data_IF_864339880485
#
_entry.id   IF_864339880485
#
_cell.length_a   1.000
_cell.length_b   1.000
_cell.length_c   1.000
_cell.angle_alpha   90.00
_cell.angle_beta   90.00
_cell.angle_gamma   90.00
#
_symmetry.space_group_name_H-M   'P 1'
#
loop_
_entity.id
_entity.type
_entity.pdbx_description
1 polymer ?
#
# COMPACT_ATOMS: atom_id res chain seq x y z
N UNK A 1 31.01 -15.44 38.42
CA UNK A 1 30.44 -14.67 37.48
C UNK A 1 29.90 -13.44 37.49
N UNK A 2 30.98 -12.14 36.92
CA UNK A 2 30.75 -11.36 36.73
C UNK A 2 29.65 -10.15 37.03
N UNK A 3 28.34 -9.76 37.25
CA UNK A 3 27.60 -9.11 36.62
C UNK A 3 27.81 -7.38 36.21
N UNK A 4 27.94 -7.47 35.42
CA UNK A 4 28.61 -6.48 34.40
C UNK A 4 27.03 -5.00 34.70
N UNK A 5 27.49 -4.41 35.87
CA UNK A 5 26.45 -2.87 35.95
C UNK A 5 26.99 -2.54 35.21
N UNK A 6 25.82 -2.16 33.90
CA UNK A 6 25.82 -1.33 32.79
C UNK A 6 25.67 -0.08 33.43
N UNK A 7 26.67 0.91 33.81
CA UNK A 7 26.02 1.76 34.36
C UNK A 7 25.45 3.22 32.93
N UNK A 8 24.31 2.79 33.15
CA UNK A 8 23.52 3.89 32.02
C UNK A 8 24.13 5.82 32.53
N UNK A 9 24.52 6.22 31.08
CA UNK A 9 24.62 7.27 31.02
C UNK A 9 23.47 8.55 31.66
N UNK A 10 23.64 9.43 31.78
CA UNK A 10 22.73 10.91 32.13
C UNK A 10 22.33 11.07 31.03
N UNK A 11 22.73 11.15 29.85
CA UNK A 11 22.18 11.40 28.79
C UNK A 11 21.54 10.66 27.99
N UNK A 12 21.88 9.14 28.11
CA UNK A 12 20.72 7.78 27.60
C UNK A 12 19.74 7.90 28.62
N UNK A 13 19.68 8.26 29.73
CA UNK A 13 17.86 8.53 31.00
C UNK A 13 17.59 9.47 30.78
N UNK A 14 18.30 10.60 30.08
CA UNK A 14 17.39 11.64 30.23
C UNK A 14 16.79 12.49 28.88
N UNK A 15 17.44 11.88 27.92
CA UNK A 15 16.60 11.53 26.31
C UNK A 15 16.12 10.84 25.78
N UNK A 16 16.09 9.76 26.78
CA UNK A 16 14.96 8.90 25.69
C UNK A 16 14.40 7.70 27.43
N UNK A 17 13.73 8.51 28.00
CA UNK A 17 13.13 7.95 29.22
C UNK A 17 12.80 6.04 28.31
N UNK A 18 13.42 5.21 29.47
CA UNK A 18 13.05 3.62 29.13
C UNK A 18 11.43 3.52 28.94
N UNK A 19 10.71 3.14 27.66
CA UNK A 19 9.41 3.15 27.46
C UNK A 19 8.78 1.86 28.82
N UNK A 20 8.11 2.33 29.35
CA UNK A 20 7.15 1.43 29.80
C UNK A 20 6.99 0.22 28.80
N UNK A 21 6.86 -0.85 29.70
CA UNK A 21 6.01 -1.91 28.40
C UNK A 21 4.70 -1.47 28.55
N UNK A 22 4.47 -1.59 27.23
CA UNK A 22 3.05 -1.27 27.06
C UNK A 22 2.01 -2.19 28.15
N UNK A 23 0.76 -1.95 28.06
CA UNK A 23 -0.68 -2.55 28.82
C UNK A 23 -0.82 -3.13 28.41
N UNK A 24 -1.16 -4.83 29.07
CA UNK A 24 -1.24 -6.41 28.25
C UNK A 24 -2.51 -5.98 27.28
N UNK A 25 -3.15 -5.16 27.83
CA UNK A 25 -4.81 -4.77 27.18
C UNK A 25 -4.59 -4.52 25.70
N UNK A 26 -3.17 -3.72 25.41
CA UNK A 26 -3.18 -3.40 23.80
C UNK A 26 -2.91 -3.91 23.19
N UNK A 27 -1.98 -5.05 24.12
CA UNK A 27 -1.37 -6.29 23.17
C UNK A 27 -2.57 -7.10 22.47
N UNK A 28 -3.63 -7.65 23.65
CA UNK A 28 -4.81 -8.16 23.16
C UNK A 28 -5.23 -7.26 22.72
N UNK A 29 -6.21 -6.21 22.65
CA UNK A 29 -7.06 -5.32 21.49
C UNK A 29 -6.26 -5.17 20.21
N UNK A 30 -4.93 -5.47 20.41
CA UNK A 30 -4.65 -5.75 18.59
C UNK A 30 -4.54 -7.19 18.03
N UNK A 31 -4.65 -7.56 19.23
CA UNK A 31 -4.55 -9.45 18.31
C UNK A 31 -5.83 -9.57 18.10
N UNK A 32 -6.74 -9.27 19.08
CA UNK A 32 -8.48 -9.35 18.59
C UNK A 32 -8.71 -8.57 17.26
N UNK A 33 -8.08 -7.45 16.90
CA UNK A 33 -8.81 -6.52 16.07
C UNK A 33 -7.92 -7.73 14.75
N UNK A 34 -6.61 -7.25 14.51
CA UNK A 34 -6.26 -8.42 13.75
C UNK A 34 -6.83 -9.71 13.37
N UNK A 35 -7.00 -11.00 14.61
CA UNK A 35 -7.91 -12.06 14.69
C UNK A 35 -9.44 -11.93 13.80
N UNK A 36 -9.78 -10.71 14.46
CA UNK A 36 -11.39 -10.19 13.70
C UNK A 36 -11.64 -10.04 12.08
N UNK A 37 -10.34 -9.64 11.71
CA UNK A 37 -9.88 -9.32 10.07
C UNK A 37 -9.66 -9.78 9.62
N UNK A 38 -8.86 -10.95 9.72
CA UNK A 38 -8.46 -12.14 8.96
C UNK A 38 -9.32 -13.22 9.34
N UNK A 39 -9.85 -13.39 10.55
CA UNK A 39 -11.46 -14.23 9.99
C UNK A 39 -13.01 -13.94 9.37
N UNK A 40 -12.88 -12.10 8.87
CA UNK A 40 -13.82 -11.93 8.06
C UNK A 40 -13.23 -11.96 6.88
N UNK A 41 -11.98 -11.76 5.90
CA UNK A 41 -11.53 -11.47 5.22
C UNK A 41 -10.93 -12.32 4.55
N UNK A 42 -9.94 -13.23 5.40
CA UNK A 42 -8.71 -14.35 4.89
C UNK A 42 -9.90 -15.73 4.81
N UNK A 43 -10.68 -15.97 5.85
CA UNK A 43 -11.27 -17.34 6.42
C UNK A 43 -12.33 -17.48 5.08
N UNK A 44 -13.07 -15.82 4.42
CA UNK A 44 -13.83 -16.59 3.12
C UNK A 44 -13.37 -16.23 2.19
N UNK A 45 -11.88 -15.85 1.64
CA UNK A 45 -11.75 -16.27 0.24
C UNK A 45 -12.05 -16.96 -0.36
N UNK A 46 -12.26 -18.79 -0.30
CA UNK A 46 -12.76 -19.32 -0.56
C UNK A 46 -14.10 -19.37 -1.13
N UNK A 47 -15.26 -18.28 -0.34
CA UNK A 47 -16.10 -18.47 -0.91
C UNK A 47 -16.95 -18.14 -1.81
N UNK A 48 -17.40 -18.31 -3.18
CA UNK A 48 -17.62 -18.21 -4.34
C UNK A 48 -16.62 -17.93 -5.65
N UNK A 49 -17.08 -18.09 -6.53
CA UNK A 49 -16.28 -18.00 -8.09
C UNK A 49 -16.02 -16.54 -8.20
N UNK A 50 -15.07 -16.39 -9.16
CA UNK A 50 -14.77 -14.99 -9.61
C UNK A 50 -15.64 -14.53 -10.28
N UNK A 51 -16.42 -13.62 -9.33
CA UNK A 51 -17.59 -12.57 -10.14
C UNK A 51 -17.76 -11.41 -10.83
N UNK A 52 -16.35 -10.89 -10.78
CA UNK A 52 -16.30 -9.31 -11.56
C UNK A 52 -15.09 -9.12 -12.48
N UNK A 53 -15.80 -8.97 -13.50
CA UNK A 53 -14.84 -8.55 -14.66
C UNK A 53 -13.48 -8.25 -14.39
N UNK A 54 -13.33 -7.74 -13.89
CA UNK A 54 -11.75 -6.73 -13.33
C UNK A 54 -10.99 -7.96 -12.65
N UNK A 55 -11.50 -8.86 -11.33
CA UNK A 55 -10.90 -9.70 -10.92
C UNK A 55 -10.57 -11.08 -12.12
N UNK A 56 -11.11 -11.75 -12.92
CA UNK A 56 -11.28 -12.56 -13.85
C UNK A 56 -9.87 -11.86 -14.92
N UNK A 57 -9.95 -11.10 -14.74
CA UNK A 57 -8.51 -9.94 -15.82
C UNK A 57 -7.33 -10.12 -14.58
N UNK A 58 -7.16 -9.55 -13.50
CA UNK A 58 -6.03 -10.06 -12.65
C UNK A 58 -5.62 -11.04 -12.19
N UNK A 59 -6.93 -11.77 -11.83
CA UNK A 59 -6.56 -13.52 -12.10
C UNK A 59 -6.31 -14.27 -12.82
N UNK A 60 -6.87 -14.40 -14.15
CA UNK A 60 -6.56 -14.98 -15.58
C UNK A 60 -5.12 -14.11 -16.24
N UNK A 61 -4.53 -12.78 -15.79
CA UNK A 61 -3.40 -12.61 -16.46
C UNK A 61 -1.99 -12.87 -15.57
N UNK A 62 -2.51 -12.98 -14.26
CA UNK A 62 -1.47 -13.74 -13.68
C UNK A 62 -0.93 -15.49 -13.86
N UNK A 63 -2.06 -15.88 -14.10
CA UNK A 63 -2.14 -17.56 -14.81
C UNK A 63 -1.52 -17.67 -15.99
N UNK A 64 -1.92 -16.62 -17.04
CA UNK A 64 -0.88 -16.84 -17.74
C UNK A 64 0.14 -16.02 -17.70
N UNK A 65 0.42 -15.53 -16.91
CA UNK A 65 2.05 -15.52 -16.59
C UNK A 65 2.71 -16.40 -16.00
N UNK A 66 2.00 -16.93 -15.45
CA UNK A 66 2.74 -18.55 -14.37
C UNK A 66 2.92 -19.16 -15.56
N UNK A 67 1.95 -19.57 -16.43
CA UNK A 67 1.74 -20.57 -18.11
C UNK A 67 2.82 -20.59 -18.46
N UNK A 68 3.21 -19.04 -18.89
CA UNK A 68 3.85 -18.37 -19.83
C UNK A 68 5.27 -18.44 -19.72
N UNK A 69 5.46 -17.68 -18.63
CA UNK A 69 7.05 -18.12 -17.51
C UNK A 69 7.26 -16.12 -17.76
N UNK A 70 6.40 -15.55 -18.17
CA UNK A 70 7.12 -14.28 -19.06
C UNK A 70 6.16 -13.10 -17.38
N UNK A 71 6.94 -13.34 -16.27
CA UNK A 71 6.97 -12.00 -15.48
C UNK A 71 6.52 -10.96 -15.51
N UNK A 72 7.00 -10.43 -16.25
CA UNK A 72 7.34 -8.81 -16.71
C UNK A 72 5.96 -8.47 -17.53
N UNK A 73 5.86 -9.51 -18.39
CA UNK A 73 4.42 -9.18 -19.46
C UNK A 73 3.46 -9.76 -18.96
N UNK A 74 2.20 -9.04 -18.00
CA UNK A 74 0.73 -9.26 -18.08
C UNK A 74 -0.18 -9.61 -19.29
N UNK A 75 -0.83 -10.50 -19.47
CA UNK A 75 -1.43 -10.85 -20.69
C UNK A 75 -2.74 -11.46 -20.45
N UNK A 76 -3.62 -10.80 -21.19
CA UNK A 76 -5.25 -11.22 -21.22
C UNK A 76 -5.42 -11.67 -22.79
N UNK A 77 -5.67 -12.84 -22.41
CA UNK A 77 -5.63 -14.05 -23.70
C UNK A 77 -4.88 -13.56 -24.94
N UNK A 78 -3.73 -13.75 -24.38
CA UNK A 78 -2.67 -13.60 -24.84
C UNK A 78 -2.31 -11.98 -25.75
N UNK A 79 -3.21 -11.19 -24.94
CA UNK A 79 -3.14 -9.38 -25.80
C UNK A 79 -2.36 -8.97 -24.10
N UNK A 80 -1.17 -7.92 -24.96
CA UNK A 80 -0.46 -7.43 -23.62
C UNK A 80 -1.44 -5.85 -22.57
N UNK A 81 -1.25 -6.13 -21.12
CA UNK A 81 -1.97 -5.34 -20.38
C UNK A 81 -1.12 -4.81 -19.66
N UNK A 82 -0.57 -3.81 -20.16
CA UNK A 82 0.45 -2.56 -19.56
C UNK A 82 -0.38 -1.57 -18.62
N UNK A 83 -1.41 -1.12 -18.89
CA UNK A 83 -2.53 -0.46 -18.13
C UNK A 83 -1.82 -0.25 -17.09
N UNK A 84 -2.02 -1.34 -15.86
CA UNK A 84 -1.42 -0.97 -14.48
C UNK A 84 -0.05 -1.68 -14.47
N UNK A 85 0.24 -1.02 -13.27
CA UNK A 85 1.83 -1.95 -13.03
C UNK A 85 1.82 -3.40 -12.45
N UNK A 86 2.76 -4.00 -12.13
CA UNK A 86 3.10 -5.09 -12.13
C UNK A 86 2.69 -6.14 -10.63
N UNK A 87 2.93 -5.51 -9.59
CA UNK A 87 2.78 -5.79 -8.28
C UNK A 87 1.59 -6.39 -7.79
N UNK A 88 0.58 -6.18 -8.34
CA UNK A 88 -0.38 -7.22 -8.03
C UNK A 88 -0.63 -8.35 -8.39
N UNK A 89 0.30 -8.30 -9.15
CA UNK A 89 -0.36 -9.91 -10.54
C UNK A 89 1.53 -10.62 -9.50
N UNK A 90 2.59 -9.97 -9.61
CA UNK A 90 3.60 -10.82 -8.90
C UNK A 90 2.75 -11.71 -7.23
N UNK A 91 2.09 -10.92 -6.77
CA UNK A 91 1.76 -11.39 -5.34
C UNK A 91 0.79 -12.04 -5.62
N UNK A 92 -0.28 -12.27 -6.80
CA UNK A 92 -0.73 -13.41 -7.31
C UNK A 92 -0.26 -14.62 -7.32
N UNK A 93 0.30 -14.23 -8.21
CA UNK A 93 1.58 -15.34 -8.81
C UNK A 93 2.46 -16.31 -7.93
N UNK A 94 3.01 -15.37 -6.66
CA UNK A 94 3.45 -15.99 -5.76
C UNK A 94 2.43 -16.26 -4.41
N UNK A 95 1.46 -16.26 -4.70
CA UNK A 95 0.01 -16.98 -4.18
C UNK A 95 -0.41 -18.34 -4.59
N UNK A 96 -0.05 -17.70 -5.93
CA UNK A 96 -0.94 -19.17 -6.95
C UNK A 96 0.67 -20.54 -6.64
N UNK A 97 1.70 -19.98 -6.87
CA UNK A 97 3.08 -20.86 -6.25
C UNK A 97 2.62 -21.48 -5.25
N UNK A 98 1.82 -21.42 -3.98
CA UNK A 98 2.19 -21.83 -2.92
C UNK A 98 0.71 -22.46 -2.83
N UNK A 99 -0.34 -21.96 -2.75
CA UNK A 99 -2.18 -22.69 -2.88
C UNK A 99 -2.26 -23.37 -4.36
N UNK A 100 -1.57 -23.21 -4.99
CA UNK A 100 -2.40 -23.24 -6.46
C UNK A 100 -3.07 -22.27 -6.89
N UNK A 101 -3.28 -23.04 -8.51
CA UNK A 101 -4.54 -21.62 -9.18
C UNK A 101 -5.68 -22.23 -8.87
N UNK A 102 -6.59 -21.18 -7.91
CA UNK A 102 -7.69 -21.17 -7.32
C UNK A 102 -7.90 -19.48 -7.02
N UNK A 103 -9.37 -19.56 -6.98
CA UNK A 103 -10.49 -18.46 -7.16
C UNK A 103 -9.58 -17.57 -5.09
N UNK A 104 -9.13 -18.63 -4.70
CA UNK A 104 -8.85 -17.88 -3.59
C UNK A 104 -7.36 -17.67 -3.02
N UNK A 105 -6.55 -18.33 -3.85
CA UNK A 105 -5.08 -17.85 -4.07
C UNK A 105 -5.16 -16.25 -4.43
N UNK A 106 -5.84 -16.32 -5.77
CA UNK A 106 -6.15 -14.92 -6.26
C UNK A 106 -6.24 -13.74 -5.35
N UNK A 107 -7.23 -14.59 -4.37
CA UNK A 107 -7.55 -13.00 -3.52
C UNK A 107 -6.54 -12.88 -2.04
N UNK A 108 -6.00 -13.69 -1.95
CA UNK A 108 -5.03 -14.02 -0.84
C UNK A 108 -4.50 -12.59 -0.56
N UNK A 109 -4.01 -11.98 -1.40
CA UNK A 109 -2.69 -10.63 -1.42
C UNK A 109 -3.73 -9.59 -0.89
N UNK A 110 -4.95 -9.57 -1.66
CA UNK A 110 -5.56 -8.55 -1.49
C UNK A 110 -6.59 -8.42 -0.11
N UNK A 111 -6.48 -9.67 0.16
CA UNK A 111 -7.57 -9.67 1.29
C UNK A 111 -6.77 -9.41 2.71
N UNK A 112 -5.11 -10.11 2.60
CA UNK A 112 -3.78 -9.75 3.23
C UNK A 112 -3.42 -8.28 3.44
N UNK A 113 -3.52 -7.47 2.15
CA UNK A 113 -3.75 -5.76 2.22
C UNK A 113 -4.78 -4.87 2.84
N UNK A 114 -5.87 -6.07 3.34
CA UNK A 114 -6.98 -5.20 3.82
C UNK A 114 -6.75 -5.62 5.36
N UNK A 115 -6.11 -6.26 5.82
CA UNK A 115 -5.65 -6.42 7.17
C UNK A 115 -4.53 -6.13 7.63
N UNK A 116 -3.30 -5.80 6.50
CA UNK A 116 -2.56 -4.32 7.08
C UNK A 116 -3.29 -3.02 6.97
N UNK A 117 -4.08 -3.27 6.19
CA UNK A 117 -4.40 -1.87 6.28
C UNK A 117 -4.93 -1.29 7.84
N UNK A 118 -6.05 -2.15 8.26
CA UNK A 118 -6.55 -2.26 9.62
C UNK A 118 -5.07 -2.06 10.82
N UNK A 119 -4.52 -3.28 10.59
CA UNK A 119 -3.55 -3.35 11.42
C UNK A 119 -2.75 -1.76 11.52
N UNK A 120 -2.57 -1.04 10.49
CA UNK A 120 -1.54 0.17 10.33
C UNK A 120 -2.86 1.31 10.77
N UNK A 121 -3.57 1.55 10.65
CA UNK A 121 -4.87 2.00 11.66
C UNK A 121 -5.29 2.11 12.79
N UNK A 122 -4.87 1.34 13.63
CA UNK A 122 -4.60 0.64 14.94
C UNK A 122 -3.70 1.48 15.23
N UNK A 123 -2.22 1.48 14.91
CA UNK A 123 -0.96 1.78 15.16
C UNK A 123 -0.93 3.44 14.69
N UNK A 124 -1.49 3.84 13.79
CA UNK A 124 -1.41 5.10 13.79
C UNK A 124 -2.15 5.62 14.45
N UNK A 125 -3.69 5.47 14.93
CA UNK A 125 -4.85 6.02 16.36
C UNK A 125 -3.65 5.94 17.30
N UNK A 126 -3.33 4.99 17.60
CA UNK A 126 -2.36 4.38 19.18
C UNK A 126 -0.84 5.29 19.41
N UNK A 127 -0.67 5.82 17.83
CA UNK A 127 -0.07 6.93 17.66
C UNK A 127 -0.17 8.41 18.03
N UNK A 128 -1.19 8.76 17.35
CA UNK A 128 -2.16 10.28 17.68
C UNK A 128 -2.85 10.23 18.68
N UNK A 129 -2.89 9.33 19.74
CA UNK A 129 -3.82 9.84 20.83
C UNK A 129 -3.42 8.57 21.60
N UNK A 130 -4.36 7.32 21.42
CA UNK A 130 -4.15 6.31 22.71
C UNK A 130 -4.72 4.79 21.66
N UNK A 131 -4.18 3.77 22.54
CA UNK A 131 -4.65 2.28 21.97
C UNK A 131 -6.04 1.70 21.78
N UNK A 132 -6.82 2.40 22.90
CA UNK A 132 -8.37 2.47 22.62
C UNK A 132 -8.95 2.78 21.58
N UNK A 133 -8.57 4.07 20.96
CA UNK A 133 -9.11 5.14 20.16
C UNK A 133 -8.38 4.19 18.65
N UNK A 134 -7.05 3.72 18.73
CA UNK A 134 -6.90 3.07 17.45
C UNK A 134 -7.72 1.98 17.74
N UNK A 135 -7.73 0.87 17.87
CA UNK A 135 -8.97 0.22 18.00
C UNK A 135 -10.14 0.08 17.42
N UNK A 136 -10.59 1.38 18.67
CA UNK A 136 -12.01 2.18 17.67
C UNK A 136 -12.08 2.21 16.19
N UNK A 137 -11.21 3.53 15.81
CA UNK A 137 -10.61 3.41 14.34
C UNK A 137 -10.42 2.15 13.30
N UNK A 138 -10.00 1.14 14.04
CA UNK A 138 -9.68 -0.28 13.30
C UNK A 138 -11.14 -0.65 12.96
N UNK A 139 -12.26 -1.04 14.22
CA UNK A 139 -13.42 -1.22 14.23
C UNK A 139 -14.28 -0.56 13.43
N UNK A 140 -14.35 0.40 12.85
CA UNK A 140 -14.35 1.20 12.16
C UNK A 140 -14.84 0.82 10.69
N UNK A 141 -13.40 1.23 10.43
CA UNK A 141 -12.88 0.74 9.34
C UNK A 141 -13.49 -0.97 8.76
N UNK A 142 -13.28 -1.81 9.60
CA UNK A 142 -13.75 -3.45 9.50
C UNK A 142 -15.63 -3.20 9.61
N UNK A 143 -16.12 -2.32 9.83
CA UNK A 143 -17.61 -2.33 9.50
C UNK A 143 -18.16 -1.54 8.58
N UNK A 144 -16.76 -0.94 7.62
CA UNK A 144 -17.80 0.01 6.54
C UNK A 144 -17.74 -1.60 5.56
N UNK A 145 -19.06 -1.27 4.69
CA UNK A 145 -19.29 -2.29 3.77
C UNK A 145 -18.33 -1.83 2.41
N UNK A 146 -17.64 -1.37 1.79
CA UNK A 146 -16.86 -0.80 1.07
C UNK A 146 -15.18 -1.56 1.32
N UNK A 147 -14.96 -1.83 2.53
CA UNK A 147 -13.59 -2.67 3.28
C UNK A 147 -14.22 -4.24 3.13
N UNK A 148 -15.42 -4.70 2.81
CA UNK A 148 -15.39 -5.95 3.12
C UNK A 148 -15.98 -6.47 1.34
N UNK A 149 -16.08 -5.41 0.44
CA UNK A 149 -16.15 -5.35 -0.99
C UNK A 149 -14.64 -5.57 -1.24
N UNK A 150 -13.92 -4.63 -1.16
CA UNK A 150 -12.56 -4.39 -1.41
C UNK A 150 -11.85 -5.67 -1.05
N UNK A 151 -11.74 -6.03 -0.05
CA UNK A 151 -11.20 -7.45 0.47
C UNK A 151 -11.38 -8.45 -0.39
N UNK A 152 -12.56 -8.64 -1.11
CA UNK A 152 -13.55 -9.88 -1.92
C UNK A 152 -12.77 -9.82 -3.60
N UNK A 153 -13.18 -9.11 -3.92
CA UNK A 153 -12.52 -8.39 -5.53
C UNK A 153 -11.20 -8.19 -5.91
N UNK A 154 -10.66 -8.79 -7.10
CA UNK A 154 -9.34 -8.65 -7.25
C UNK A 154 -8.78 -7.27 -7.68
N UNK A 155 -8.36 -6.62 -6.95
CA UNK A 155 -7.87 -4.86 -7.39
C UNK A 155 -6.92 -4.68 -6.57
N UNK A 156 -5.91 -3.40 -7.11
CA UNK A 156 -4.70 -2.62 -6.53
C UNK A 156 -4.95 -1.77 -5.55
N UNK A 157 -6.52 -1.33 -5.41
CA UNK A 157 -6.48 -0.38 -4.25
C UNK A 157 -6.33 -0.95 -2.78
N UNK A 158 -7.13 -2.11 -2.40
CA UNK A 158 -6.38 -2.03 -1.08
C UNK A 158 -5.04 -2.39 -0.64
N UNK A 159 -4.46 -2.99 -1.45
CA UNK A 159 -2.63 -2.87 -1.51
C UNK A 159 -1.93 -1.47 -1.99
N UNK A 160 -2.60 -0.82 -2.44
CA UNK A 160 -1.97 0.34 -2.52
C UNK A 160 -2.62 1.47 -1.18
N UNK A 161 -3.75 1.16 -0.28
CA UNK A 161 -4.54 1.78 0.56
C UNK A 161 -3.32 1.42 1.60
N UNK A 162 -2.98 0.05 1.90
CA UNK A 162 -1.97 -0.46 2.59
C UNK A 162 -0.53 0.18 2.90
N UNK A 163 -0.52 0.49 1.29
CA UNK A 163 1.26 1.14 1.20
C UNK A 163 1.09 2.53 1.72
N UNK A 164 0.03 3.06 1.55
CA UNK A 164 0.00 4.69 1.79
C UNK A 164 0.15 4.76 3.11
N UNK A 165 -1.15 3.69 3.96
CA UNK A 165 -1.31 3.91 5.51
C UNK A 165 0.52 3.41 6.15
N UNK A 166 1.34 2.52 5.31
CA UNK A 166 2.25 2.41 5.63
C UNK A 166 2.94 3.63 5.61
N UNK A 167 3.23 4.00 4.36
CA UNK A 167 4.30 5.51 4.48
C UNK A 167 3.88 6.35 5.18
N UNK A 168 2.49 6.97 5.37
CA UNK A 168 1.93 7.78 6.71
C UNK A 168 2.23 7.52 8.07
N UNK A 169 2.26 5.75 8.24
CA UNK A 169 2.95 5.12 9.59
C UNK A 169 4.25 5.01 9.53
N UNK A 170 5.28 4.99 8.72
CA UNK A 170 6.50 4.94 8.46
C UNK A 170 6.98 7.10 8.46
N UNK A 171 6.25 7.81 8.14
CA UNK A 171 7.02 9.26 8.27
C UNK A 171 6.42 9.70 9.59
N UNK A 172 5.16 9.11 10.35
CA UNK A 172 5.19 9.72 11.59
C UNK A 172 5.69 9.21 12.40
N UNK A 173 6.21 7.69 12.46
CA UNK A 173 7.39 7.19 13.42
C UNK A 173 9.04 8.26 13.18
N UNK A 174 9.21 8.54 12.00
CA UNK A 174 10.26 9.66 11.88
C UNK A 174 9.88 10.78 12.37
N UNK A 175 9.22 11.21 12.37
CA UNK A 175 8.65 12.52 12.73
C UNK A 175 8.70 12.62 14.61
N UNK A 176 8.37 11.34 15.21
CA UNK A 176 8.32 11.50 16.30
C UNK A 176 9.85 10.98 17.14
N UNK A 177 10.17 9.82 16.49
CA UNK A 177 11.52 9.20 16.95
C UNK A 177 12.41 9.80 16.13
N UNK A 178 14.18 10.25 16.66
CA UNK A 178 15.30 10.49 16.36
C UNK A 178 15.78 9.37 16.27
N UNK A 179 15.79 8.51 16.96
CA UNK A 179 16.21 7.41 16.71
C UNK A 179 16.07 6.44 16.10
N UNK A 180 16.50 5.59 14.64
CA UNK A 180 15.64 5.10 13.67
C UNK A 180 15.54 5.83 12.42
N UNK A 181 15.58 7.21 12.72
CA UNK A 181 14.72 7.84 11.59
C UNK A 181 15.25 8.13 10.33
N UNK A 182 16.25 7.94 9.82
CA UNK A 182 16.53 6.96 8.40
C UNK A 182 16.13 5.92 7.76
N UNK A 183 15.84 4.60 8.65
CA UNK A 183 14.99 3.76 8.64
C UNK A 183 13.69 3.74 8.11
N UNK A 184 13.12 4.42 9.21
CA UNK A 184 11.47 4.70 8.83
C UNK A 184 11.36 5.67 7.69
N UNK A 185 12.39 7.03 7.50
CA UNK A 185 11.90 7.85 6.02
C UNK A 185 12.57 6.42 5.02
N UNK A 186 13.05 6.01 5.30
CA UNK A 186 13.75 4.76 3.97
C UNK A 186 12.19 4.17 3.68
N UNK A 187 12.18 3.50 5.34
CA UNK A 187 10.11 3.07 4.90
C UNK A 187 9.57 3.53 3.99
N UNK A 188 8.95 5.39 4.35
CA UNK A 188 8.11 5.72 3.61
C UNK A 188 8.74 5.67 2.53
N UNK A 189 9.48 5.80 1.66
CA UNK A 189 9.87 5.78 -0.02
C UNK A 189 9.74 4.06 -0.47
N UNK A 190 9.81 3.35 0.29
CA UNK A 190 9.95 1.85 -0.11
C UNK A 190 8.35 1.55 0.12
N UNK A 191 7.61 2.20 1.13
CA UNK A 191 5.80 2.06 0.75
C UNK A 191 5.04 2.57 -0.48
N UNK A 192 5.68 3.97 -0.44
CA UNK A 192 5.36 4.93 -1.65
C UNK A 192 5.82 3.93 -2.89
N UNK A 193 6.77 3.45 -3.02
CA UNK A 193 7.08 3.21 -4.38
C UNK A 193 6.65 1.90 -4.89
N UNK A 194 6.44 1.05 -3.46
CA UNK A 194 5.00 -0.12 -3.86
C UNK A 194 3.98 0.27 -4.14
N UNK A 195 3.38 1.02 -3.41
CA UNK A 195 2.30 1.86 -4.13
C UNK A 195 1.83 2.46 -5.36
N UNK A 196 3.11 2.77 -5.48
CA UNK A 196 3.43 3.69 -7.53
C UNK A 196 3.52 2.02 -8.23
N UNK A 197 3.94 0.88 -7.87
CA UNK A 197 3.90 -0.30 -8.49
C UNK A 197 2.71 -1.32 -8.27
N UNK A 198 1.55 -0.64 -7.97
CA UNK A 198 0.50 -1.11 -7.87
C UNK A 198 -0.64 -0.55 -8.39
N UNK A 199 -0.54 1.16 -8.33
CA UNK A 199 -1.71 1.73 -9.57
C UNK A 199 -1.24 3.37 -10.00
N UNK A 200 0.47 3.36 -9.99
CA UNK A 200 0.79 4.25 -10.53
C UNK A 200 1.25 5.60 -9.56
N UNK A 201 1.13 6.76 -10.07
CA UNK A 201 1.88 7.80 -9.60
C UNK A 201 0.71 8.41 -8.11
N UNK A 202 -0.45 7.91 -8.12
CA UNK A 202 -1.65 8.03 -7.17
C UNK A 202 -0.52 8.01 -5.46
N UNK A 203 0.08 6.96 -5.88
CA UNK A 203 0.91 5.66 -4.81
C UNK A 203 1.53 6.92 -3.69
N UNK A 204 2.46 8.12 -4.92
CA UNK A 204 3.35 8.53 -3.84
C UNK A 204 2.55 9.87 -3.94
N UNK A 205 1.95 10.43 -4.45
CA UNK A 205 1.25 11.21 -4.70
C UNK A 205 0.10 12.07 -3.41
N UNK A 206 -0.53 10.65 -2.69
CA UNK A 206 -1.44 11.15 -1.50
C UNK A 206 -0.50 10.97 -0.32
N UNK A 207 0.79 10.28 -0.15
CA UNK A 207 1.25 10.59 1.04
C UNK A 207 2.25 11.86 1.02
N UNK A 208 2.76 12.20 -0.20
CA UNK A 208 3.53 13.38 -0.51
C UNK A 208 2.77 14.77 -0.44
N UNK A 209 1.19 14.33 -0.97
CA UNK A 209 0.49 15.62 -0.21
C UNK A 209 0.27 16.00 1.14
N UNK A 210 -0.11 14.66 1.48
CA UNK A 210 -0.23 14.66 3.41
C UNK A 210 1.21 15.71 3.92
N UNK A 211 2.30 15.51 3.59
CA UNK A 211 3.58 16.06 4.13
C UNK A 211 3.54 17.28 3.69
N UNK A 212 3.50 17.45 2.08
CA UNK A 212 3.50 19.12 1.92
C UNK A 212 2.65 19.60 3.15
N UNK A 213 1.37 19.47 2.69
CA UNK A 213 -0.02 20.47 3.64
C UNK A 213 0.23 20.29 5.15
N UNK A 214 1.38 19.34 5.24
CA UNK A 214 1.62 19.65 7.18
C UNK A 214 2.84 20.17 7.52
N UNK A 215 3.47 20.56 6.43
CA UNK A 215 4.88 21.37 6.45
C UNK A 215 4.37 22.98 6.07
N UNK A 216 3.10 22.90 5.72
CA UNK A 216 2.86 24.40 5.32
C UNK A 216 2.26 24.80 5.91
N UNK A 217 1.26 24.25 6.76
CA UNK A 217 0.66 24.71 8.56
C UNK A 217 1.76 24.80 9.53
N UNK A 218 2.82 23.42 9.32
CA UNK A 218 3.66 23.52 10.72
C UNK A 218 5.09 23.58 10.49
N UNK A 219 5.65 24.58 11.52
CA UNK A 219 7.10 24.75 10.95
C UNK A 219 8.11 23.39 11.34
N UNK A 220 7.99 22.94 12.44
CA UNK A 220 8.53 22.00 12.99
C UNK A 220 8.33 20.51 11.90
N UNK A 221 7.20 20.37 11.17
CA UNK A 221 7.38 19.40 10.42
C UNK A 221 7.62 19.64 9.04
N UNK A 222 7.85 20.68 8.53
CA UNK A 222 9.02 21.60 7.89
C UNK A 222 10.06 21.15 7.93
N UNK A 223 10.99 21.08 8.82
CA UNK A 223 12.21 20.95 8.93
C UNK A 223 12.78 19.66 9.17
N UNK A 224 11.52 18.61 9.55
CA UNK A 224 11.71 17.31 10.26
C UNK A 224 11.60 16.06 8.90
N UNK A 225 10.77 17.05 7.66
CA UNK A 225 10.23 16.38 6.74
C UNK A 225 11.31 16.47 5.76
N UNK A 226 12.03 17.74 5.44
CA UNK A 226 13.39 18.22 4.46
C UNK A 226 14.54 16.91 4.19
N UNK A 227 14.39 16.13 5.53
CA UNK A 227 15.28 15.13 5.38
C UNK A 227 15.18 14.17 4.50
N UNK A 228 13.33 14.07 4.37
CA UNK A 228 12.54 12.82 3.57
C UNK A 228 12.98 13.09 1.96
N UNK A 229 13.61 14.56 1.92
CA UNK A 229 14.40 14.84 0.28
C UNK A 229 15.49 14.26 0.17
N UNK A 230 16.41 13.49 0.78
CA UNK A 230 17.37 13.28 0.47
C UNK A 230 17.80 12.73 -0.80
N UNK A 231 18.70 13.11 -1.55
CA UNK A 231 18.81 11.72 -2.51
C UNK A 231 19.03 10.57 -2.62
N UNK A 232 19.27 9.57 -1.33
CA UNK A 232 19.88 8.21 -0.80
C UNK A 232 18.06 7.49 -1.11
N UNK A 233 17.05 8.31 -0.35
CA UNK A 233 15.78 8.01 -0.14
C UNK A 233 14.87 7.68 -2.00
N UNK A 234 15.55 8.81 -2.79
CA UNK A 234 14.88 8.99 -4.13
C UNK A 234 15.37 7.81 -4.85
N UNK A 235 16.99 7.36 -4.62
CA UNK A 235 17.30 6.31 -4.94
C UNK A 235 16.84 5.46 -5.03
N UNK A 236 16.16 5.03 -3.29
CA UNK A 236 15.77 3.81 -2.84
C UNK A 236 14.28 3.53 -3.53
N UNK A 237 13.60 4.99 -4.07
CA UNK A 237 12.54 4.82 -4.76
C UNK A 237 12.31 4.15 -5.83
N UNK A 238 13.34 5.18 -6.93
CA UNK A 238 13.47 4.96 -8.09
C UNK A 238 14.30 3.62 -8.58
N UNK A 239 14.93 2.57 -7.32
CA UNK A 239 15.73 1.49 -7.73
C UNK A 239 14.02 0.60 -7.78
N UNK A 240 13.07 0.94 -7.17
CA UNK A 240 12.08 -0.45 -6.55
C UNK A 240 11.11 -0.16 -8.29
N UNK A 241 10.94 1.20 -8.11
CA UNK A 241 9.98 1.53 -9.45
C UNK A 241 10.65 1.51 -10.72
N UNK A 242 11.48 2.12 -11.01
CA UNK A 242 11.94 2.27 -12.50
C UNK A 242 12.22 0.83 -13.11
N UNK A 243 13.00 -0.36 -12.99
CA UNK A 243 13.24 -1.22 -13.55
C UNK A 243 12.36 -1.75 -14.32
N UNK A 244 10.49 -1.70 -13.85
CA UNK A 244 9.93 -2.34 -14.54
C UNK A 244 9.14 -1.33 -16.21
N UNK A 245 9.21 0.03 -15.46
CA UNK A 245 8.57 0.86 -16.70
C UNK A 245 10.11 0.78 -17.37
N UNK A 246 11.00 1.15 -17.13
CA UNK A 246 12.45 1.10 -17.92
C UNK A 246 11.92 -0.29 -18.95
N UNK A 247 11.95 -1.54 -18.30
CA UNK A 247 11.54 -2.79 -19.16
C UNK A 247 10.61 -2.72 -20.20
N UNK A 248 9.18 -2.06 -19.79
CA UNK A 248 7.89 -1.52 -20.34
C UNK A 248 8.39 -0.60 -21.54
N UNK A 249 9.02 0.17 -21.75
CA UNK A 249 9.11 1.07 -22.25
C UNK A 249 10.22 0.57 -23.50
N UNK A 250 11.41 -0.27 -23.00
CA UNK A 250 12.23 -0.85 -24.17
C UNK A 250 11.68 -1.52 -25.11
N UNK A 251 10.45 -2.48 -24.54
CA UNK A 251 9.91 -3.65 -25.13
C UNK A 251 8.41 -3.34 -25.89
N UNK A 252 7.92 -2.06 -25.47
CA UNK A 252 7.02 -1.61 -25.93
C UNK A 252 7.18 0.34 -25.87
N UNK A 253 7.85 0.14 -27.22
CA UNK A 253 7.87 1.75 -27.53
C UNK A 253 6.91 3.11 -27.38
N UNK A 254 6.59 3.75 -26.91
CA UNK A 254 5.16 4.90 -26.14
C UNK A 254 4.26 3.99 -25.28
N UNK A 255 5.12 3.52 -24.63
CA UNK A 255 4.36 2.86 -23.52
C UNK A 255 4.12 3.98 -22.38
N UNK A 256 5.25 4.76 -21.97
CA UNK A 256 4.65 6.12 -21.55
C UNK A 256 4.05 7.24 -21.60
N UNK A 257 3.98 7.56 -23.10
CA UNK A 257 2.81 8.45 -23.88
C UNK A 257 1.78 8.11 -23.53
N UNK A 258 1.46 6.77 -24.13
CA UNK A 258 0.15 6.14 -23.18
C UNK A 258 -0.50 6.35 -21.70
N UNK A 259 0.25 6.38 -21.02
CA UNK A 259 0.23 6.18 -19.56
C UNK A 259 -0.19 7.22 -19.36
N UNK A 260 0.79 8.81 -20.02
CA UNK A 260 0.76 10.28 -19.71
C UNK A 260 -0.66 10.05 -20.16
N UNK A 261 -0.72 10.32 -21.73
CA UNK A 261 -1.90 10.77 -22.13
C UNK A 261 -3.23 10.22 -22.14
N UNK A 262 -3.34 9.02 -22.12
CA UNK A 262 -4.59 8.04 -21.41
C UNK A 262 -4.88 7.88 -19.91
N UNK A 263 -3.89 7.26 -19.19
CA UNK A 263 -3.96 7.03 -17.84
C UNK A 263 -4.02 8.51 -16.89
N UNK A 264 -3.24 9.02 -17.28
CA UNK A 264 -3.32 10.58 -16.05
C UNK A 264 -3.98 11.64 -16.79
N UNK A 265 -3.97 11.97 -18.14
CA UNK A 265 -4.33 13.39 -18.88
C UNK A 265 -5.98 12.99 -19.07
N UNK A 266 -5.87 11.67 -19.30
CA UNK A 266 -7.58 11.05 -19.45
C UNK A 266 -8.34 11.05 -18.79
N UNK A 267 -8.16 10.58 -17.88
CA UNK A 267 -9.38 10.32 -16.42
C UNK A 267 -9.20 11.63 -15.96
N UNK A 268 -8.09 12.56 -15.94
CA UNK A 268 -8.17 14.08 -15.04
C UNK A 268 -9.28 15.17 -15.76
N UNK A 269 -9.06 14.66 -17.31
CA UNK A 269 -10.15 14.87 -18.08
C UNK A 269 -11.57 14.54 -18.67
N UNK A 270 -11.69 13.50 -18.04
CA UNK A 270 -13.11 12.34 -18.31
C UNK A 270 -12.68 11.95 -19.73
N UNK A 271 -11.45 11.77 -20.24
CA UNK A 271 -11.62 11.44 -21.24
C UNK A 271 -11.10 9.88 -21.84
N UNK A 272 -11.87 8.76 -20.93
CA UNK A 272 -11.48 7.46 -21.27
C UNK A 272 -11.30 6.68 -22.23
N UNK A 273 -10.66 6.41 -23.37
CA UNK A 273 -10.60 5.79 -24.65
C UNK A 273 -11.60 4.80 -24.67
N UNK A 274 -11.50 5.10 -26.08
CA UNK A 274 -13.00 4.93 -27.28
C UNK A 274 -13.56 3.51 -26.72
N UNK A 275 -13.49 2.69 -26.17
CA UNK A 275 -14.45 1.15 -25.72
C UNK A 275 -14.96 1.11 -25.00
N UNK A 276 -15.37 1.73 -24.00
CA UNK A 276 -16.32 1.63 -22.73
C UNK A 276 -17.28 2.79 -22.51
N UNK A 277 -18.21 3.12 -22.86
CA UNK A 277 -19.49 3.86 -22.58
C UNK A 277 -19.59 5.01 -21.72
N UNK A 278 -18.38 5.63 -21.95
CA UNK A 278 -18.35 7.07 -21.34
C UNK A 278 -18.15 8.77 -21.82
N UNK A 279 -18.19 8.19 -23.25
CA UNK A 279 -17.96 9.54 -24.06
C UNK A 279 -19.12 10.45 -24.09
N UNK A 280 -18.99 11.63 -23.20
CA UNK A 280 -20.04 12.97 -23.25
C UNK A 280 -20.98 13.08 -21.85
N UNK A 281 -20.13 12.35 -20.53
CA UNK A 281 -20.86 12.15 -19.34
C UNK A 281 -19.12 13.77 -18.58
N UNK A 282 -20.42 14.76 -18.22
CA UNK A 282 -19.92 15.92 -18.13
C UNK A 282 -19.30 15.25 -16.46
N UNK A 283 -17.86 15.70 -16.25
CA UNK A 283 -16.85 15.63 -14.78
C UNK A 283 -17.83 16.04 -13.46
N UNK A 284 -18.91 16.36 -13.05
CA UNK A 284 -19.30 17.02 -12.25
C UNK A 284 -20.66 15.73 -11.89
N UNK A 285 -20.35 14.52 -12.45
CA UNK A 285 -21.20 13.82 -12.09
C UNK A 285 -20.05 12.02 -11.67
N UNK A 286 -19.27 12.77 -11.51
CA UNK A 286 -17.64 11.57 -10.62
C UNK A 286 -17.37 12.70 -9.38
N UNK A 287 -18.38 13.53 -8.93
CA UNK A 287 -18.35 14.20 -7.32
C UNK A 287 -19.25 13.88 -6.71
N UNK A 288 -19.89 12.73 -6.58
CA UNK A 288 -20.88 12.34 -5.65
C UNK A 288 -20.25 11.01 -5.09
#
# INVERSE_FOLDING_TARGET
MTAATRSLSLEETLLEPPALPPPPTRHALFAILIALAALLHVATIGSGDLYSQTEGQYAGAAREMVESHQWLLPTNDGIPRLQKPPLLYWLIIASFELFGINPAAARLPVAVAVVATVALIFLIGEKLTDYWRGFIAGLIYLSFCGTFLLARIVMPEPLVSAFIAGAIFCAMCGYQRRRHRRAWFAGFWICSAFACLSKGLLGVLYPAAILVLLSIFYREARLRYRALLRWEYVAIFLLIVAPWHIWAEWHFPGYFRYQISTEWWGHLRGLTDETHDYKGMPAYQFLL
#
